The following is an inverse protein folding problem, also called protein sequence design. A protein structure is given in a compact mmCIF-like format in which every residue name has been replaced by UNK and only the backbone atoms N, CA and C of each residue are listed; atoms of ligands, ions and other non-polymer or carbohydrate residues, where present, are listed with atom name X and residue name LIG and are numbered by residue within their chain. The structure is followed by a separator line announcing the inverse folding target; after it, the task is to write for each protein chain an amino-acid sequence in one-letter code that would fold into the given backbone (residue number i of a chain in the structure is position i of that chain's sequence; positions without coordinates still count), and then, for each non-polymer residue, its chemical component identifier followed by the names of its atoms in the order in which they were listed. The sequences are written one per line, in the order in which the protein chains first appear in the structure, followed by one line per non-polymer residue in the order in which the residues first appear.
data_IF_812056883658
#
_entry.id   IF_812056883658
#
_cell.length_a   1.000
_cell.length_b   1.000
_cell.length_c   1.000
_cell.angle_alpha   90.00
_cell.angle_beta   90.00
_cell.angle_gamma   90.00
#
_symmetry.space_group_name_H-M   'P 1'
#
loop_
_entity.id
_entity.type
_entity.pdbx_description
1 polymer ?
#
# COMPACT_ATOMS: atom_id res chain seq x y z
N UNK A 1 2.09 -10.03 45.54
CA UNK A 1 3.25 -9.83 43.90
C UNK A 1 2.36 -9.27 43.39
N UNK A 2 3.28 -7.90 43.32
CA UNK A 2 3.13 -7.03 42.24
C UNK A 2 4.39 -7.21 41.15
N UNK A 3 4.12 -7.32 40.15
CA UNK A 3 4.36 -7.10 39.13
C UNK A 3 4.98 -5.96 38.37
N UNK A 4 6.50 -5.96 39.20
CA UNK A 4 6.92 -4.07 38.22
C UNK A 4 7.47 -4.42 36.74
N UNK A 5 6.19 -3.74 35.91
CA UNK A 5 6.68 -4.04 34.64
C UNK A 5 7.46 -2.84 34.51
N UNK A 6 9.07 -3.26 34.29
CA UNK A 6 9.63 -2.10 34.11
C UNK A 6 9.50 -1.31 32.27
N UNK A 7 8.58 -0.16 32.09
CA UNK A 7 8.97 0.36 31.03
C UNK A 7 9.71 0.31 30.35
N UNK A 8 10.52 -0.98 29.01
CA UNK A 8 11.48 -0.61 28.28
C UNK A 8 11.09 0.61 27.11
N UNK A 9 11.51 1.92 27.33
CA UNK A 9 11.47 3.21 26.33
C UNK A 9 11.95 2.33 24.86
N UNK A 10 11.10 1.98 24.31
CA UNK A 10 12.16 1.59 22.72
C UNK A 10 12.34 2.68 21.65
N UNK A 11 14.19 2.57 22.25
CA UNK A 11 14.38 3.61 21.63
C UNK A 11 14.17 3.60 20.08
N UNK A 12 13.68 5.00 19.73
CA UNK A 12 13.28 4.83 18.39
C UNK A 12 15.10 4.46 17.56
N UNK A 13 15.36 3.39 17.42
CA UNK A 13 16.27 2.94 15.95
C UNK A 13 15.84 3.62 14.89
N UNK A 14 16.99 4.73 14.37
CA UNK A 14 16.94 5.31 12.75
C UNK A 14 16.57 4.06 11.57
N UNK A 15 15.52 3.96 11.51
CA UNK A 15 14.83 2.35 10.44
C UNK A 15 15.54 3.27 8.97
N UNK A 16 16.61 2.47 9.06
CA UNK A 16 16.93 2.34 7.75
C UNK A 16 15.73 2.16 7.13
N UNK A 17 15.49 2.30 6.28
CA UNK A 17 14.10 1.66 5.31
C UNK A 17 14.53 0.96 4.58
N UNK A 18 13.70 -0.35 4.19
CA UNK A 18 13.87 -1.53 3.35
C UNK A 18 13.69 -1.07 2.08
N UNK A 19 13.64 -2.11 0.92
CA UNK A 19 13.34 -1.81 -0.03
C UNK A 19 12.74 -2.69 -0.37
N UNK A 20 11.23 -2.44 -0.60
CA UNK A 20 10.68 -3.35 -1.28
C UNK A 20 9.64 -3.59 -2.74
N UNK A 21 9.12 -4.27 -3.36
CA UNK A 21 7.97 -4.18 -4.51
C UNK A 21 6.71 -4.39 -4.43
N UNK A 22 6.14 -3.39 -4.84
CA UNK A 22 4.92 -2.88 -4.35
C UNK A 22 4.35 -3.60 -5.62
N UNK A 23 3.29 -4.25 -5.39
CA UNK A 23 2.30 -4.94 -6.98
C UNK A 23 0.80 -4.59 -6.34
N UNK A 24 0.22 -3.68 -7.26
CA UNK A 24 -0.73 -2.80 -6.86
C UNK A 24 -1.85 -3.99 -8.24
N UNK A 25 -3.07 -4.14 -7.93
CA UNK A 25 -4.36 -4.55 -8.59
C UNK A 25 -4.15 -3.87 -10.14
N UNK A 26 -4.10 -4.93 -11.11
CA UNK A 26 -4.23 -3.95 -12.44
C UNK A 26 -3.36 -3.05 -12.88
N UNK A 27 -2.18 -2.87 -11.93
CA UNK A 27 -1.47 -2.11 -12.55
C UNK A 27 0.35 -2.42 -12.22
N UNK A 28 1.52 -2.15 -13.21
CA UNK A 28 2.71 -2.17 -13.25
C UNK A 28 3.76 -2.38 -11.53
N UNK A 29 3.98 -3.12 -11.35
CA UNK A 29 4.88 -3.41 -9.98
C UNK A 29 6.08 -2.37 -10.06
N UNK A 30 5.94 -1.57 -9.18
CA UNK A 30 6.78 -0.46 -8.70
C UNK A 30 7.67 -0.33 -7.14
N UNK A 31 9.19 0.15 -7.14
CA UNK A 31 10.00 -0.30 -5.94
C UNK A 31 9.33 1.24 -4.93
N UNK A 32 9.45 0.49 -3.64
CA UNK A 32 9.24 1.63 -2.86
C UNK A 32 9.89 1.48 -1.65
N UNK A 33 10.27 2.22 -0.71
CA UNK A 33 11.58 2.02 0.43
C UNK A 33 10.11 2.51 1.40
N UNK A 34 10.54 1.32 2.58
CA UNK A 34 9.25 1.71 3.74
C UNK A 34 10.42 1.23 5.01
N UNK A 35 9.51 1.34 6.50
CA UNK A 35 9.98 1.18 7.49
C UNK A 35 11.03 0.20 7.99
N UNK A 36 9.74 -1.10 7.45
CA UNK A 36 9.75 -2.47 7.76
C UNK A 36 8.95 -3.09 9.09
N UNK A 37 8.38 -1.60 9.74
CA UNK A 37 7.51 -2.01 10.88
C UNK A 37 6.16 -2.60 10.36
N UNK A 38 5.82 -3.62 11.05
CA UNK A 38 4.47 -4.11 11.31
C UNK A 38 3.17 -2.85 10.83
N UNK A 39 3.01 -1.72 10.64
CA UNK A 39 2.54 -0.87 10.80
C UNK A 39 2.12 -0.28 9.41
N UNK A 40 3.84 -0.07 8.72
CA UNK A 40 4.29 -0.06 7.54
C UNK A 40 3.50 -0.75 6.58
N UNK A 41 3.46 -2.32 7.00
CA UNK A 41 3.17 -3.24 6.37
C UNK A 41 1.83 -3.34 6.02
N UNK A 42 1.25 -3.24 7.05
CA UNK A 42 -0.42 -3.17 7.24
C UNK A 42 -0.94 -2.32 6.60
N UNK A 43 -0.31 -1.05 5.86
CA UNK A 43 -0.55 0.86 5.65
C UNK A 43 -0.60 -0.06 3.98
N UNK A 44 -0.08 -0.57 3.78
CA UNK A 44 0.43 -1.11 2.37
C UNK A 44 -1.00 -2.05 1.81
N UNK A 45 -0.75 -3.16 2.36
CA UNK A 45 -1.85 -4.24 1.66
C UNK A 45 -2.87 -3.79 2.69
N UNK A 46 -3.54 -3.15 3.57
CA UNK A 46 -4.86 -2.72 3.89
C UNK A 46 -5.82 -3.19 4.60
N UNK A 47 -4.83 -4.04 6.08
CA UNK A 47 -5.43 -4.68 6.59
C UNK A 47 -4.21 -5.26 7.56
N UNK A 48 -4.94 -6.81 8.17
CA UNK A 48 -3.94 -7.53 8.65
C UNK A 48 -2.69 -8.58 7.99
N UNK A 49 -1.43 -8.48 8.40
CA UNK A 49 -1.11 -8.89 7.07
C UNK A 49 -0.88 -10.63 7.41
N UNK A 50 -0.42 -11.29 6.15
CA UNK A 50 -0.24 -12.53 6.17
C UNK A 50 0.81 -12.94 5.46
N UNK A 51 1.78 -13.49 5.30
CA UNK A 51 2.78 -14.41 4.40
C UNK A 51 2.76 -15.43 4.11
N UNK A 52 3.26 -14.98 2.46
CA UNK A 52 3.42 -16.91 1.46
C UNK A 52 4.69 -17.03 0.78
N UNK A 53 5.24 -17.79 1.02
CA UNK A 53 6.53 -18.48 0.45
C UNK A 53 6.24 -19.16 -1.02
N UNK A 54 5.73 -18.83 -2.25
CA UNK A 54 5.73 -19.37 -3.12
C UNK A 54 6.90 -19.72 -3.99
N UNK A 55 8.04 -19.07 -3.36
CA UNK A 55 9.62 -19.19 -4.56
C UNK A 55 10.64 -19.68 -3.55
N UNK A 56 11.60 -20.20 -5.04
CA UNK A 56 12.61 -20.81 -4.25
C UNK A 56 13.44 -19.79 -3.48
N UNK A 57 13.56 -18.75 -3.80
CA UNK A 57 14.19 -17.54 -3.41
C UNK A 57 14.06 -16.98 -2.10
N UNK A 58 15.12 -15.86 -1.61
CA UNK A 58 14.60 -15.80 -0.12
C UNK A 58 14.01 -14.39 0.23
N UNK A 59 12.23 -14.90 -0.54
CA UNK A 59 11.60 -13.59 -0.66
C UNK A 59 10.05 -13.89 0.03
N UNK A 60 9.55 -12.96 0.73
CA UNK A 60 7.80 -13.63 1.10
C UNK A 60 7.26 -12.68 -0.03
N UNK A 61 5.99 -12.59 0.05
CA UNK A 61 4.75 -12.19 -0.66
C UNK A 61 4.12 -11.79 0.95
N UNK A 62 3.92 -10.62 1.01
CA UNK A 62 3.30 -9.99 2.24
C UNK A 62 2.23 -9.59 1.40
N UNK A 63 0.79 -9.89 2.13
CA UNK A 63 -0.18 -9.73 1.51
C UNK A 63 -1.67 -9.80 2.87
N UNK A 64 -2.62 -9.01 2.39
CA UNK A 64 -3.49 -9.14 3.23
C UNK A 64 -4.53 -10.32 3.66
N UNK A 65 -4.14 -10.90 4.92
CA UNK A 65 -5.25 -11.83 5.14
C UNK A 65 -6.64 -11.77 4.60
N UNK A 66 -7.44 -10.90 4.86
CA UNK A 66 -8.93 -10.56 4.80
C UNK A 66 -9.33 -9.86 3.28
N UNK A 67 -8.00 -10.05 2.29
CA UNK A 67 -8.57 -9.37 1.15
C UNK A 67 -9.44 -10.19 0.46
N UNK A 68 -9.39 -11.86 0.47
CA UNK A 68 -10.65 -12.16 0.18
C UNK A 68 -11.86 -12.33 0.53
N UNK A 69 -11.98 -12.33 1.46
CA UNK A 69 -13.30 -12.60 2.46
C UNK A 69 -13.80 -10.70 2.48
N UNK A 70 -13.15 -9.80 2.32
CA UNK A 70 -13.36 -8.18 2.20
C UNK A 70 -13.63 -7.98 0.55
N UNK A 71 -13.67 -8.86 -0.59
CA UNK A 71 -13.98 -8.63 -1.74
C UNK A 71 -12.69 -7.82 -2.33
N UNK A 72 -11.62 -8.06 -1.81
CA UNK A 72 -10.42 -6.97 -3.06
C UNK A 72 -10.34 -8.04 -3.83
N UNK A 73 -10.09 -6.46 -4.76
CA UNK A 73 -9.89 -7.01 -6.51
C UNK A 73 -8.60 -7.99 -6.23
N UNK A 74 -8.57 -9.28 -7.26
CA UNK A 74 -7.58 -10.35 -7.38
C UNK A 74 -6.68 -9.15 -8.25
N UNK A 75 -4.67 -9.83 -7.89
CA UNK A 75 -4.13 -8.92 -8.40
C UNK A 75 -3.50 -10.01 -8.86
N UNK A 76 -3.03 -11.32 -8.44
CA UNK A 76 -2.04 -12.09 -9.18
C UNK A 76 -2.13 -13.17 -8.84
N UNK A 77 -2.21 -14.52 -9.35
CA UNK A 77 -2.02 -16.11 -9.53
C UNK A 77 -0.54 -16.38 -8.71
N UNK A 78 -1.02 -17.52 -7.79
CA UNK A 78 0.64 -18.11 -7.23
C UNK A 78 0.23 -19.52 -7.89
N UNK A 79 0.89 -20.06 -8.45
CA UNK A 79 1.29 -20.81 -8.93
C UNK A 79 2.31 -22.28 -8.39
N UNK A 80 1.61 -23.35 -8.54
CA UNK A 80 2.72 -24.38 -8.12
C UNK A 80 3.89 -25.00 -9.32
N UNK A 81 4.95 -25.62 -8.69
CA UNK A 81 5.48 -26.54 -9.49
C UNK A 81 5.46 -26.90 -10.96
N UNK A 82 4.53 -27.44 -10.80
CA UNK A 82 4.06 -28.08 -11.87
C UNK A 82 3.46 -26.99 -13.11
N UNK A 83 2.89 -25.43 -12.46
CA UNK A 83 2.43 -24.61 -13.16
C UNK A 83 0.67 -24.12 -12.68
N UNK A 84 0.41 -25.09 -11.95
CA UNK A 84 -1.15 -24.99 -11.82
C UNK A 84 -1.60 -23.55 -10.88
N UNK A 85 -2.25 -23.18 -11.15
CA UNK A 85 -2.98 -22.14 -10.18
C UNK A 85 -3.77 -22.81 -8.72
N UNK A 86 -2.52 -22.44 -7.51
CA UNK A 86 -3.35 -22.90 -6.22
C UNK A 86 -3.96 -21.72 -5.80
N UNK A 87 -3.40 -20.72 -5.49
CA UNK A 87 -3.82 -19.99 -4.96
C UNK A 87 -4.07 -18.42 -6.24
N UNK A 88 -4.72 -17.77 -5.25
CA UNK A 88 -4.94 -16.14 -5.86
C UNK A 88 -4.98 -14.96 -4.98
N UNK A 89 -3.71 -13.94 -5.17
CA UNK A 89 -3.63 -13.27 -4.29
C UNK A 89 -4.39 -11.70 -4.18
N UNK A 90 -5.29 -11.69 -3.36
CA UNK A 90 -6.04 -10.27 -3.37
C UNK A 90 -6.03 -8.65 -3.03
N UNK A 91 -5.99 -7.82 -3.73
CA UNK A 91 -5.90 -6.50 -2.94
C UNK A 91 -4.05 -6.28 -3.26
N UNK A 92 -3.57 -5.22 -3.03
CA UNK A 92 -2.40 -5.02 -3.18
C UNK A 92 -1.68 -5.72 -2.10
N UNK A 93 -0.54 -6.37 -2.59
CA UNK A 93 0.43 -7.07 -2.03
C UNK A 93 2.23 -6.31 -2.26
N UNK A 94 3.22 -6.98 -1.39
CA UNK A 94 4.19 -6.06 -1.51
C UNK A 94 4.95 -7.76 -1.38
N UNK A 95 6.50 -7.73 -2.04
CA UNK A 95 7.78 -8.83 -2.21
C UNK A 95 8.42 -7.85 -1.50
N UNK A 96 9.01 -8.84 -0.27
CA UNK A 96 10.28 -8.34 0.58
C UNK A 96 11.02 -9.56 0.36
N UNK A 97 12.44 -8.96 0.71
CA UNK A 97 13.84 -9.85 1.12
C UNK A 97 13.41 -10.63 2.58
N UNK A 98 14.04 -11.75 2.66
CA UNK A 98 14.15 -12.67 4.02
C UNK A 98 15.15 -12.21 4.47
N UNK A 99 15.39 -12.03 5.68
CA UNK A 99 17.03 -12.48 6.77
C UNK A 99 16.44 -13.61 7.68
N UNK A 100 17.66 -13.88 8.41
CA UNK A 100 17.58 -14.84 9.35
C UNK A 100 16.11 -15.05 9.91
N UNK A 101 15.08 -13.96 10.66
CA UNK A 101 13.83 -13.65 11.49
C UNK A 101 12.81 -13.01 10.94
N UNK A 102 13.21 -11.84 10.51
CA UNK A 102 12.74 -10.84 9.75
C UNK A 102 12.19 -10.36 8.39
N UNK A 103 11.23 -9.47 7.35
CA UNK A 103 11.52 -9.40 6.22
C UNK A 103 12.53 -7.74 6.32
N UNK A 104 13.02 -8.27 4.79
CA UNK A 104 14.27 -7.64 4.70
C UNK A 104 14.26 -6.66 3.24
N UNK A 105 15.50 -5.78 3.35
CA UNK A 105 15.89 -4.85 1.90
C UNK A 105 15.66 -6.12 0.14
N UNK A 106 15.17 -6.08 -0.16
CA UNK A 106 15.05 -7.28 -1.45
C UNK A 106 16.18 -6.50 -2.57
N UNK A 107 17.25 -7.50 -2.84
CA UNK A 107 18.77 -7.24 -3.25
C UNK A 107 17.75 -6.82 -4.47
N UNK A 108 18.80 -6.08 -5.48
CA UNK A 108 18.77 -5.49 -6.61
C UNK A 108 18.50 -6.26 -8.02
N UNK A 109 18.95 -7.66 -7.39
CA UNK A 109 18.76 -8.99 -8.90
C UNK A 109 17.78 -9.42 -8.56
N UNK A 110 16.78 -9.51 -7.04
CA UNK A 110 15.64 -10.04 -7.02
C UNK A 110 14.52 -8.97 -7.61
N UNK A 111 15.29 -7.81 -7.10
CA UNK A 111 14.40 -6.61 -7.85
C UNK A 111 13.85 -6.57 -8.97
N UNK A 112 14.86 -6.58 -10.31
CA UNK A 112 14.55 -6.97 -11.44
C UNK A 112 13.68 -7.82 -11.96
N UNK A 113 14.27 -9.40 -10.91
CA UNK A 113 13.36 -10.25 -11.41
C UNK A 113 12.03 -10.44 -11.68
N UNK A 114 11.86 -9.58 -10.21
CA UNK A 114 10.23 -9.66 -9.55
C UNK A 114 9.88 -8.45 -10.57
N UNK A 115 10.60 -7.27 -10.72
CA UNK A 115 10.08 -6.49 -11.55
C UNK A 115 9.24 -7.00 -12.98
N UNK A 116 10.05 -7.70 -13.91
CA UNK A 116 9.88 -8.26 -14.45
C UNK A 116 8.93 -9.57 -14.85
N UNK A 117 9.21 -10.30 -13.74
CA UNK A 117 8.26 -11.27 -13.37
C UNK A 117 6.48 -10.89 -13.66
N UNK A 118 6.32 -9.31 -12.80
CA UNK A 118 4.82 -8.84 -12.32
C UNK A 118 4.51 -8.01 -13.33
N UNK A 119 5.51 -7.27 -14.11
CA UNK A 119 5.31 -6.23 -14.80
C UNK A 119 3.70 -6.14 -15.71
N UNK A 120 3.64 -7.10 -15.72
CA UNK A 120 1.77 -7.58 -16.92
C UNK A 120 1.14 -7.78 -15.82
N UNK A 121 -0.02 -6.60 -15.98
CA UNK A 121 -1.13 -7.30 -14.66
C UNK A 121 -1.80 -8.35 -15.58
N UNK A 122 -2.14 -9.49 -14.60
CA UNK A 122 -3.04 -10.50 -14.09
C UNK A 122 -5.00 -10.20 -14.31
N UNK A 123 -5.25 -10.99 -14.50
CA UNK A 123 -6.79 -10.24 -14.47
C UNK A 123 -7.64 -11.84 -14.23
N UNK A 124 -8.94 -12.26 -13.43
CA UNK A 124 -9.33 -13.21 -13.10
C UNK A 124 -10.39 -13.75 -14.05
N UNK A 125 -10.40 -14.87 -14.47
CA UNK A 125 -11.59 -15.48 -16.20
C UNK A 125 -12.53 -16.55 -15.64
N UNK A 126 -13.29 -16.93 -15.59
CA UNK A 126 -13.90 -18.50 -15.57
C UNK A 126 -13.65 -18.92 -17.04
N UNK A 127 -13.02 -20.00 -17.21
CA UNK A 127 -12.59 -20.83 -18.36
C UNK A 127 -13.25 -22.25 -17.86
N UNK A 128 -14.99 -22.61 -18.39
CA UNK A 128 -15.01 -23.85 -18.34
C UNK A 128 -15.65 -24.41 -17.09
N UNK A 129 -15.95 -23.13 -16.26
CA UNK A 129 -16.02 -23.30 -14.79
C UNK A 129 -14.99 -23.40 -13.85
N UNK A 130 -13.75 -23.57 -14.73
CA UNK A 130 -12.79 -23.27 -13.60
C UNK A 130 -11.67 -21.60 -13.89
N UNK A 131 -11.60 -21.51 -12.31
CA UNK A 131 -11.02 -20.02 -12.40
C UNK A 131 -9.80 -20.00 -13.58
N UNK A 132 -8.76 -18.89 -13.67
CA UNK A 132 -7.55 -18.68 -14.51
C UNK A 132 -7.59 -17.29 -14.24
N UNK A 133 -5.99 -16.86 -14.23
CA UNK A 133 -5.63 -15.44 -14.41
C UNK A 133 -5.04 -15.44 -15.53
N UNK A 134 -5.33 -14.81 -16.40
CA UNK A 134 -4.55 -14.35 -17.67
C UNK A 134 -4.07 -13.04 -17.81
N UNK A 135 -3.18 -12.71 -18.41
CA UNK A 135 -2.26 -11.63 -18.95
C UNK A 135 -3.27 -10.61 -19.42
N UNK A 136 -2.89 -9.59 -18.91
CA UNK A 136 -4.20 -8.34 -19.43
C UNK A 136 -3.69 -7.56 -20.59
N UNK A 137 -4.85 -7.78 -21.72
CA UNK A 137 -4.49 -7.44 -22.78
C UNK A 137 -3.93 -6.22 -23.06
N UNK A 138 -2.97 -5.61 -24.16
CA UNK A 138 -2.79 -4.91 -23.98
C UNK A 138 -3.36 -3.28 -24.31
N UNK A 139 -4.76 -3.88 -24.99
CA UNK A 139 -5.44 -2.55 -25.47
C UNK A 139 -6.41 -2.02 -24.27
N UNK A 140 -6.48 -2.86 -22.90
CA UNK A 140 -6.84 -2.27 -21.92
C UNK A 140 -5.94 -1.85 -20.87
N UNK A 141 -4.71 -2.23 -20.78
CA UNK A 141 -3.62 -1.61 -20.39
C UNK A 141 -3.18 0.26 -20.52
N UNK A 142 -3.14 0.42 -21.66
CA UNK A 142 -3.14 2.18 -21.86
C UNK A 142 -4.37 3.21 -21.88
N UNK A 143 -5.79 1.84 -21.41
CA UNK A 143 -7.13 2.87 -21.20
C UNK A 143 -6.99 2.78 -19.68
N UNK A 144 -6.44 2.22 -18.88
CA UNK A 144 -6.20 2.49 -17.02
C UNK A 144 -4.86 2.86 -16.81
N UNK A 145 -3.88 2.90 -17.32
CA UNK A 145 -2.67 4.36 -17.28
C UNK A 145 -3.70 5.33 -17.80
N UNK A 146 -3.96 5.62 -18.60
CA UNK A 146 -4.95 7.30 -19.15
C UNK A 146 -5.82 7.62 -17.52
N UNK A 147 -6.70 6.45 -17.51
CA UNK A 147 -7.86 7.19 -16.73
C UNK A 147 -7.00 7.15 -15.20
N UNK A 148 -5.90 6.52 -14.62
CA UNK A 148 -4.95 7.05 -13.90
C UNK A 148 -4.40 8.57 -13.93
N UNK A 149 -3.99 8.79 -14.83
CA UNK A 149 -3.20 10.03 -15.13
C UNK A 149 -4.49 11.00 -15.03
N UNK A 150 -5.45 10.91 -15.64
CA UNK A 150 -6.77 11.86 -15.78
C UNK A 150 -7.55 11.88 -14.21
N UNK A 151 -7.45 10.62 -13.35
CA UNK A 151 -7.42 10.88 -12.16
C UNK A 151 -6.09 11.29 -11.17
N UNK A 152 -5.19 11.49 -11.54
CA UNK A 152 -4.24 12.26 -10.73
C UNK A 152 -4.29 13.46 -10.99
N UNK A 153 -4.75 13.88 -12.08
CA UNK A 153 -4.87 15.58 -12.27
C UNK A 153 -5.75 15.83 -11.97
N UNK A 154 -7.30 15.14 -11.75
CA UNK A 154 -7.78 15.98 -11.06
C UNK A 154 -7.76 15.59 -9.37
N UNK A 155 -7.28 15.12 -8.78
CA UNK A 155 -6.79 14.86 -7.25
C UNK A 155 -5.53 15.77 -7.04
N UNK A 156 -5.00 16.48 -7.84
CA UNK A 156 -3.94 17.82 -7.89
C UNK A 156 -4.71 18.94 -7.89
N UNK A 157 -5.97 18.89 -9.51
CA UNK A 157 -6.48 20.16 -9.62
C UNK A 157 -7.46 20.44 -7.62
N UNK A 158 -8.14 19.21 -7.03
CA UNK A 158 -8.57 19.86 -6.04
C UNK A 158 -7.35 20.38 -4.97
N UNK A 159 -6.26 19.75 -5.18
CA UNK A 159 -5.90 20.20 -3.95
C UNK A 159 -4.99 21.83 -3.86
N UNK A 160 -5.03 21.64 -5.12
CA UNK A 160 -4.75 23.24 -5.55
C UNK A 160 -5.86 24.23 -5.66
N UNK A 161 -7.28 24.29 -5.35
CA UNK A 161 -8.56 24.73 -5.21
C UNK A 161 -8.78 24.86 -4.12
N UNK A 162 -8.22 24.18 -3.09
CA UNK A 162 -8.12 24.48 -1.53
C UNK A 162 -6.95 25.35 -0.93
N UNK A 163 -6.33 26.13 -1.90
CA UNK A 163 -5.18 26.56 -1.23
C UNK A 163 -4.98 28.15 -1.33
N UNK A 164 -6.57 28.39 -2.04
CA UNK A 164 -6.81 29.95 -2.66
C UNK A 164 -7.38 30.17 -1.54
N UNK A 165 -8.12 29.82 -0.76
CA UNK A 165 -9.03 30.30 0.04
C UNK A 165 -8.96 30.58 1.42
N UNK A 166 -7.73 31.28 1.93
CA UNK A 166 -7.34 31.68 3.20
C UNK A 166 -6.33 33.06 3.18
N UNK A 167 -6.67 34.20 2.47
CA UNK A 167 -6.59 35.42 2.62
C UNK A 167 -7.57 36.23 2.51
N UNK A 168 -8.42 37.41 3.56
CA UNK A 168 -8.52 38.14 3.40
C UNK A 168 -9.66 38.31 4.95
N UNK A 169 -9.48 38.10 6.27
CA UNK A 169 -10.16 39.56 6.90
C UNK A 169 -9.44 39.81 8.16
N UNK A 170 -8.47 40.31 8.08
CA UNK A 170 -8.33 41.23 9.35
C UNK A 170 -8.61 42.50 9.03
N UNK A 171 -9.95 42.89 9.58
CA UNK A 171 -10.04 44.14 10.27
C UNK A 171 -11.61 44.48 10.08
N UNK A 172 -11.80 43.93 11.93
CA UNK A 172 -12.70 45.34 12.38
C UNK A 172 -12.42 45.43 13.81
N UNK A 173 -11.53 46.58 13.97
CA UNK A 173 -12.04 47.66 15.14
C UNK A 173 -12.20 47.22 16.29
N UNK A 174 -11.93 47.45 17.44
CA UNK A 174 -12.10 47.67 18.56
C UNK A 174 -13.03 48.89 19.24
N UNK A 175 -14.39 48.77 19.58
CA UNK A 175 -14.78 49.42 20.13
C UNK A 175 -14.86 49.24 22.08
N UNK A 176 -14.04 49.89 22.36
CA UNK A 176 -14.34 49.96 23.51
C UNK A 176 -16.02 50.82 24.30
N UNK A 177 -16.67 50.84 24.99
CA UNK A 177 -17.86 51.41 26.11
C UNK A 177 -18.17 51.00 27.50
N UNK A 178 -16.71 51.58 27.92
CA UNK A 178 -17.44 51.54 29.39
C UNK A 178 -18.33 51.39 30.61
N UNK A 179 -18.22 50.83 31.30
CA UNK A 179 -19.41 50.42 32.82
C UNK A 179 -19.42 51.91 33.48
N UNK A 180 -20.81 51.98 33.54
CA UNK A 180 -21.02 53.26 34.42
C UNK A 180 -22.59 52.51 34.54
N UNK A 181 -23.93 52.31 35.36
CA UNK A 181 -23.40 52.60 37.10
C UNK A 181 -24.24 51.79 37.81
N UNK A 182 -24.25 51.91 39.45
CA UNK A 182 -24.53 51.84 40.38
C UNK A 182 -26.46 51.73 40.54
N UNK A 183 -27.17 50.83 41.21
CA UNK A 183 -27.73 51.29 42.10
C UNK A 183 -29.57 51.18 42.37
N UNK A 184 -29.52 50.44 42.73
CA UNK A 184 -31.02 50.53 43.47
C UNK A 184 -32.47 50.21 43.04
#
# INVERSE_FOLDING_TARGET
MNYDYDGQETGRKKTEGMKVLIVEPLKEPYLKTISGDLRSLQNIVGGHIDATYPFKDPVAIVLNDEGKINGMMPNRGLYDDKGNLYDIVAGTFLIAGLTEDDFGTLSEELSAKYMEKFKVPEMPVRINGQMAMVPMPEQMRGKTAQAEKDSARVEMEFKTGQCRNSRTNQNRKIRKRSRANEGR
#
